data_IF_216049078027
#
_entry.id   IF_216049078027
#
_cell.length_a   1.000
_cell.length_b   1.000
_cell.length_c   1.000
_cell.angle_alpha   90.00
_cell.angle_beta   90.00
_cell.angle_gamma   90.00
#
_symmetry.space_group_name_H-M   'P 1'
#
loop_
_entity.id
_entity.type
_entity.pdbx_description
1 polymer ?
#
# COMPACT_ATOMS: atom_id res chain seq x y z
N UNK A 1 10.67 4.68 22.78
CA UNK A 1 9.43 5.09 23.43
C UNK A 1 8.33 4.08 22.75
N UNK A 2 8.18 3.41 22.69
CA UNK A 2 7.04 2.88 21.95
C UNK A 2 5.45 3.79 22.75
N UNK A 3 4.59 4.58 21.71
CA UNK A 3 3.08 5.09 22.03
C UNK A 3 2.48 4.06 22.16
N UNK A 4 1.62 4.41 22.84
CA UNK A 4 0.06 3.36 23.04
C UNK A 4 -1.02 4.20 22.91
N UNK A 5 -1.47 3.88 21.46
CA UNK A 5 -2.97 4.50 20.96
C UNK A 5 -4.00 4.48 21.60
N UNK A 6 -3.85 3.31 22.44
CA UNK A 6 -4.81 2.42 23.32
C UNK A 6 -5.78 1.64 22.23
N UNK A 7 -7.02 1.04 22.49
CA UNK A 7 -7.27 -0.24 21.34
C UNK A 7 -7.80 0.71 20.14
N UNK A 8 -7.47 -0.37 18.97
CA UNK A 8 -8.25 -0.47 17.63
C UNK A 8 -9.72 -0.97 17.82
N UNK A 9 -10.39 -0.27 17.44
CA UNK A 9 -12.12 -0.92 17.39
C UNK A 9 -12.47 -0.36 15.88
N UNK A 10 -12.77 -1.24 15.20
CA UNK A 10 -13.52 -1.41 14.06
C UNK A 10 -15.19 -1.55 13.83
N UNK A 11 -15.83 -2.50 15.10
CA UNK A 11 -16.70 -3.11 14.77
C UNK A 11 -18.17 -1.87 14.35
N UNK A 12 -18.31 -0.98 15.19
CA UNK A 12 -19.31 0.12 15.64
C UNK A 12 -18.91 0.99 14.54
N UNK A 13 -17.71 1.03 13.94
CA UNK A 13 -17.69 2.48 13.47
C UNK A 13 -17.85 2.74 12.12
N UNK A 14 -19.00 3.70 10.88
CA UNK A 14 -18.47 3.48 9.62
C UNK A 14 -17.57 3.00 8.75
N UNK A 15 -17.60 2.97 7.96
CA UNK A 15 -16.32 1.89 7.03
C UNK A 15 -14.93 3.12 7.05
N UNK A 16 -15.49 4.40 6.56
CA UNK A 16 -14.22 5.17 6.59
C UNK A 16 -13.32 5.37 7.92
N UNK A 17 -14.45 5.47 9.07
CA UNK A 17 -13.92 5.82 10.09
C UNK A 17 -12.64 4.60 10.92
N UNK A 18 -13.91 3.65 10.33
CA UNK A 18 -13.08 2.50 10.82
C UNK A 18 -11.23 2.46 10.42
N UNK A 19 -11.30 2.72 9.29
CA UNK A 19 -10.04 2.82 8.26
C UNK A 19 -9.26 3.75 8.76
N UNK A 20 -9.87 5.39 9.26
CA UNK A 20 -8.86 6.32 9.74
C UNK A 20 -8.58 5.98 11.20
N UNK A 21 -9.59 5.48 12.04
CA UNK A 21 -8.87 4.20 12.58
C UNK A 21 -7.53 2.97 12.91
N UNK A 22 -8.12 2.32 11.97
CA UNK A 22 -6.93 1.66 11.74
C UNK A 22 -5.72 2.47 11.22
N UNK A 23 -5.81 3.64 10.01
CA UNK A 23 -4.43 3.96 9.71
C UNK A 23 -3.83 4.93 10.93
N UNK A 24 -4.20 5.32 11.64
CA UNK A 24 -3.94 6.19 12.82
C UNK A 24 -2.58 5.31 14.11
N UNK A 25 -3.33 4.08 14.05
CA UNK A 25 -2.65 3.09 14.80
C UNK A 25 -1.68 2.12 13.99
N UNK A 26 -1.50 1.78 12.71
CA UNK A 26 -0.58 1.01 12.35
C UNK A 26 0.00 2.05 11.63
N UNK A 27 -0.56 2.88 11.10
CA UNK A 27 0.72 3.84 10.24
C UNK A 27 1.99 4.14 10.99
N UNK A 28 1.78 4.79 12.03
CA UNK A 28 3.11 5.23 13.13
C UNK A 28 3.63 4.13 13.24
N UNK A 29 3.33 2.63 12.99
CA UNK A 29 4.24 1.33 14.00
C UNK A 29 4.02 0.97 15.48
N UNK A 30 3.61 1.77 15.86
CA UNK A 30 2.47 1.90 17.49
C UNK A 30 2.37 0.61 17.77
N UNK A 31 2.04 0.22 19.05
CA UNK A 31 1.35 -0.97 19.95
C UNK A 31 0.12 -0.97 18.73
N UNK A 32 -0.18 -2.08 18.94
CA UNK A 32 -1.66 -2.87 18.11
C UNK A 32 -2.45 -3.51 18.86
N UNK A 33 -3.00 -3.37 19.86
CA UNK A 33 -4.46 -4.36 20.75
C UNK A 33 -5.85 -4.22 20.22
N UNK A 34 -6.69 -5.23 19.94
CA UNK A 34 -7.71 -5.14 19.61
C UNK A 34 -8.66 -4.98 20.17
N UNK A 35 -9.85 -4.03 20.70
CA UNK A 35 -10.57 -4.11 21.86
C UNK A 35 -11.45 -4.98 21.23
N UNK A 36 -12.24 -5.05 19.63
CA UNK A 36 -13.45 -5.59 19.40
C UNK A 36 -13.48 -6.96 19.44
N UNK A 37 -15.06 -7.62 19.94
CA UNK A 37 -15.14 -8.66 20.24
C UNK A 37 -14.90 -9.50 18.68
N UNK A 38 -14.15 -10.01 18.42
CA UNK A 38 -13.31 -10.41 17.42
C UNK A 38 -14.67 -11.05 16.46
N UNK A 39 -15.34 -12.87 17.59
CA UNK A 39 -15.86 -13.51 17.08
C UNK A 39 -17.47 -12.90 16.14
N UNK A 40 -17.81 -11.57 16.54
CA UNK A 40 -18.84 -10.30 15.92
C UNK A 40 -18.57 -9.87 14.85
N UNK A 41 -16.97 -9.76 14.36
CA UNK A 41 -16.52 -8.90 13.35
C UNK A 41 -17.16 -9.59 11.80
N UNK A 42 -17.52 -8.83 10.78
CA UNK A 42 -18.29 -9.06 9.75
C UNK A 42 -16.57 -9.00 9.11
N UNK A 43 -16.41 -10.17 7.92
CA UNK A 43 -15.02 -10.31 7.19
C UNK A 43 -14.26 -9.20 6.42
N UNK A 44 -15.25 -8.06 6.03
CA UNK A 44 -14.75 -6.54 5.94
C UNK A 44 -14.08 -6.32 7.03
N UNK A 45 -14.45 -6.21 8.17
CA UNK A 45 -13.67 -5.63 9.74
C UNK A 45 -12.94 -6.48 10.19
N UNK A 46 -13.02 -7.71 9.86
CA UNK A 46 -11.35 -8.84 9.97
C UNK A 46 -10.58 -8.46 9.16
N UNK A 47 -10.88 -8.41 8.37
CA UNK A 47 -9.85 -7.86 6.92
C UNK A 47 -9.02 -6.42 7.47
N UNK A 48 -9.91 -5.39 8.20
CA UNK A 48 -8.99 -4.20 8.46
C UNK A 48 -8.00 -4.57 9.94
N UNK A 49 -8.36 -5.02 10.61
CA UNK A 49 -7.56 -5.19 11.20
C UNK A 49 -6.81 -6.64 11.37
N UNK A 50 -6.81 -7.48 10.40
CA UNK A 50 -5.60 -7.96 9.55
C UNK A 50 -4.88 -7.22 8.74
N UNK A 51 -4.74 -5.96 8.07
CA UNK A 51 -4.08 -4.76 7.35
C UNK A 51 -3.31 -4.49 8.15
N UNK A 52 -3.42 -4.21 9.70
CA UNK A 52 -2.80 -3.92 10.62
C UNK A 52 -1.29 -4.19 11.10
N UNK A 53 -1.55 -5.65 10.83
CA UNK A 53 -0.53 -6.77 11.22
C UNK A 53 0.80 -7.25 10.01
N UNK A 54 1.57 -7.40 10.92
CA UNK A 54 2.47 -6.94 12.03
C UNK A 54 2.65 -5.74 12.27
N UNK A 55 2.85 -5.22 13.56
CA UNK A 55 2.87 -4.00 13.75
C UNK A 55 4.35 -3.70 12.86
N UNK A 56 3.99 -2.65 12.50
CA UNK A 56 5.05 -1.40 10.97
C UNK A 56 6.35 -1.22 12.17
N UNK A 57 7.96 -1.57 11.61
CA UNK A 57 8.84 -1.20 12.09
C UNK A 57 8.92 0.26 11.94
N UNK A 58 8.72 1.44 12.25
CA UNK A 58 8.14 3.10 12.14
C UNK A 58 9.35 3.72 13.06
N UNK A 59 10.13 4.83 12.92
CA UNK A 59 10.75 5.54 13.76
C UNK A 59 10.29 7.10 13.64
N UNK A 60 9.07 7.42 14.44
CA UNK A 60 8.92 9.10 14.65
C UNK A 60 10.35 10.10 14.02
N UNK A 61 10.13 11.21 13.09
CA UNK A 61 10.82 11.87 12.58
C UNK A 61 10.68 12.99 13.27
N UNK A 62 9.83 13.92 13.41
CA UNK A 62 9.27 14.88 13.82
C UNK A 62 9.99 14.73 15.61
N UNK A 63 10.71 15.96 15.32
CA UNK A 63 11.74 16.46 16.72
C UNK A 63 10.33 17.51 17.55
N UNK A 64 9.82 18.31 16.88
CA UNK A 64 8.50 19.29 17.61
C UNK A 64 7.85 18.50 17.51
N UNK A 65 6.54 18.63 19.03
CA UNK A 65 4.94 18.55 18.67
C UNK A 65 4.52 19.51 18.08
N UNK A 66 3.59 18.69 17.15
CA UNK A 66 2.39 19.57 16.31
C UNK A 66 1.06 19.83 17.61
N UNK A 67 0.58 20.78 17.71
CA UNK A 67 -0.60 21.27 18.49
C UNK A 67 -2.36 21.45 17.94
N UNK A 68 -1.92 20.57 16.41
CA UNK A 68 -3.12 20.63 15.53
C UNK A 68 -2.98 19.04 14.73
N UNK A 69 -4.27 18.35 14.49
CA UNK A 69 -4.27 17.82 13.47
C UNK A 69 -3.92 17.92 12.68
N UNK A 70 -2.55 17.38 11.72
CA UNK A 70 -2.23 17.48 10.44
C UNK A 70 -3.04 16.39 9.54
N UNK A 71 -3.22 16.90 8.43
CA UNK A 71 -4.15 15.98 7.49
C UNK A 71 -3.19 15.32 6.52
N UNK A 72 -1.84 15.45 6.54
CA UNK A 72 -0.96 15.35 5.78
C UNK A 72 -0.06 14.41 6.29
N UNK A 73 0.19 13.12 6.43
CA UNK A 73 0.81 11.89 7.21
C UNK A 73 2.04 11.01 5.86
N UNK A 74 3.24 11.52 6.48
CA UNK A 74 4.19 11.02 5.09
C UNK A 74 5.11 10.05 5.91
N UNK A 75 5.08 8.87 5.36
CA UNK A 75 6.18 7.83 5.97
C UNK A 75 6.87 7.35 5.06
N UNK A 76 8.47 7.49 5.11
CA UNK A 76 8.86 7.25 4.02
C UNK A 76 9.67 5.75 4.40
N UNK A 77 10.00 4.80 3.44
CA UNK A 77 9.63 3.80 3.08
C UNK A 77 11.16 3.20 2.36
N UNK A 78 12.33 3.06 3.33
CA UNK A 78 13.43 2.23 3.04
C UNK A 78 13.27 0.60 2.51
N UNK A 79 13.47 0.40 1.38
CA UNK A 79 13.31 -0.53 0.62
C UNK A 79 14.44 -1.27 -0.26
N UNK A 80 14.88 -2.37 -0.08
CA UNK A 80 16.02 -2.65 -0.62
C UNK A 80 15.81 -3.56 -1.58
N UNK A 81 14.47 -4.06 -2.05
CA UNK A 81 13.49 -4.63 -2.98
C UNK A 81 13.40 -3.88 -4.03
N UNK A 82 12.32 -2.64 -3.69
CA UNK A 82 11.69 -1.67 -4.41
C UNK A 82 12.36 -0.53 -4.68
N UNK A 83 13.47 -0.12 -4.15
CA UNK A 83 14.00 0.89 -3.63
C UNK A 83 13.16 1.92 -2.70
N UNK A 84 13.64 3.27 -2.02
CA UNK A 84 12.80 4.20 -1.69
C UNK A 84 11.66 4.78 -2.24
N UNK A 85 10.64 4.89 -1.20
CA UNK A 85 9.59 5.01 -1.59
C UNK A 85 8.57 5.85 -0.47
N UNK A 86 7.48 6.26 -0.80
CA UNK A 86 6.84 7.33 0.46
C UNK A 86 5.31 6.59 0.33
N UNK A 87 5.02 6.30 1.50
CA UNK A 87 3.47 6.66 1.63
C UNK A 87 3.11 7.73 2.83
N UNK A 88 1.83 7.56 1.78
CA UNK A 88 1.22 9.27 1.86
C UNK A 88 -0.53 9.21 2.77
N UNK A 89 -0.74 9.32 3.83
CA UNK A 89 -1.75 9.63 4.76
C UNK A 89 -2.69 10.74 4.35
N UNK A 90 -3.70 10.79 3.65
CA UNK A 90 -4.52 12.19 3.63
C UNK A 90 -6.03 11.99 4.34
N UNK A 91 -5.90 12.55 5.51
CA UNK A 91 -6.84 12.63 6.72
C UNK A 91 -7.52 13.87 6.00
N UNK A 92 -9.08 13.98 5.82
CA UNK A 92 -9.78 14.80 6.31
C UNK A 92 -10.79 14.74 7.76
N UNK A 93 -10.36 15.79 8.70
CA UNK A 93 -11.07 15.71 9.76
C UNK A 93 -12.16 17.09 10.02
N UNK A 94 -12.77 17.19 8.56
CA UNK A 94 -13.64 17.69 8.31
C UNK A 94 -15.06 17.01 8.29
N UNK A 95 -16.52 17.76 8.91
CA UNK A 95 -17.74 16.92 8.16
C UNK A 95 -18.02 16.94 7.06
N UNK A 96 -17.32 17.52 6.11
CA UNK A 96 -17.63 17.65 4.83
C UNK A 96 -16.44 17.23 4.43
N UNK A 97 -16.69 16.42 2.49
CA UNK A 97 -15.59 16.45 1.93
C UNK A 97 -14.40 17.54 1.46
N UNK A 98 -13.35 17.48 1.28
CA UNK A 98 -12.38 18.38 1.17
C UNK A 98 -11.45 17.68 0.34
N UNK A 99 -10.94 18.82 -0.57
CA UNK A 99 -9.62 18.65 -1.58
C UNK A 99 -8.39 19.07 -0.20
N UNK A 100 -7.68 17.58 -0.52
CA UNK A 100 -6.30 18.16 0.26
C UNK A 100 -5.05 17.69 -0.49
N UNK A 101 -3.70 17.92 -0.69
CA UNK A 101 -2.82 18.37 -1.71
C UNK A 101 -1.53 17.77 -0.55
N UNK A 102 -0.62 17.95 -2.00
CA UNK A 102 0.66 17.65 -1.05
C UNK A 102 1.61 17.90 -2.48
N UNK A 103 2.81 18.11 -2.34
CA UNK A 103 4.06 18.33 -3.52
C UNK A 103 4.97 17.10 -3.13
N UNK A 104 5.69 16.70 -4.27
CA UNK A 104 6.90 16.15 -3.38
C UNK A 104 7.94 16.93 -2.43
N UNK A 105 8.52 18.46 -2.87
CA UNK A 105 9.09 18.95 -1.92
C UNK A 105 8.79 19.17 -0.64
N UNK A 106 7.28 19.76 0.00
CA UNK A 106 6.65 19.25 1.12
C UNK A 106 6.80 17.89 1.71
N UNK A 107 7.17 17.13 1.18
CA UNK A 107 7.28 15.76 1.53
C UNK A 107 8.89 15.06 1.41
N UNK A 108 9.69 15.96 1.27
CA UNK A 108 11.39 16.22 1.55
C UNK A 108 11.57 15.22 0.41
N UNK A 109 11.09 14.97 -1.23
CA UNK A 109 11.64 14.01 -2.35
C UNK A 109 11.79 14.76 -3.32
N UNK A 110 12.71 14.41 -4.23
CA UNK A 110 12.79 14.97 -5.19
C UNK A 110 11.55 15.56 -6.10
N UNK A 111 11.57 16.50 -6.31
CA UNK A 111 10.10 17.91 -7.12
C UNK A 111 10.85 16.74 -8.70
N UNK A 112 11.42 17.21 -9.21
CA UNK A 112 11.90 16.56 -10.43
C UNK A 112 11.82 14.99 -11.45
N UNK A 113 11.46 14.70 -10.40
CA UNK A 113 11.25 12.67 -10.52
C UNK A 113 9.85 12.79 -10.98
N UNK A 114 9.13 11.99 -11.42
CA UNK A 114 7.79 11.36 -11.83
C UNK A 114 7.47 10.03 -10.72
N UNK A 115 6.21 9.95 -10.40
CA UNK A 115 5.92 9.23 -9.26
C UNK A 115 4.66 8.55 -9.62
N UNK A 116 4.73 7.35 -9.88
CA UNK A 116 3.39 6.26 -9.80
C UNK A 116 2.67 6.51 -9.01
N UNK A 117 1.21 6.77 -8.53
CA UNK A 117 0.43 6.80 -7.64
C UNK A 117 -0.16 5.72 -7.24
N UNK A 118 -0.77 5.11 -6.35
CA UNK A 118 -1.90 3.81 -6.19
C UNK A 118 -2.32 4.12 -4.66
N UNK A 119 -3.48 4.04 -4.60
CA UNK A 119 -4.21 4.33 -3.17
C UNK A 119 -5.22 2.95 -2.79
N UNK A 120 -4.52 2.70 -1.07
CA UNK A 120 -4.86 1.37 -0.88
C UNK A 120 -6.12 1.28 -0.54
N UNK A 121 -7.00 2.16 0.08
CA UNK A 121 -8.60 2.02 0.85
C UNK A 121 -9.10 1.31 -0.37
N UNK A 122 -9.04 2.15 -1.19
CA UNK A 122 -9.84 2.18 -2.82
C UNK A 122 -9.66 1.12 -3.82
N UNK A 123 -8.40 0.91 -3.65
CA UNK A 123 -7.34 0.17 -4.68
C UNK A 123 -7.81 0.47 -6.00
N UNK A 124 -7.40 2.01 -6.31
CA UNK A 124 -7.61 2.56 -7.36
C UNK A 124 -6.09 3.58 -7.64
N UNK A 125 -5.48 3.07 -8.82
CA UNK A 125 -4.60 4.16 -9.54
C UNK A 125 -4.65 5.59 -9.29
N UNK A 126 -4.22 6.61 -9.45
CA UNK A 126 -4.06 8.07 -9.59
C UNK A 126 -2.95 8.41 -10.58
N UNK A 127 -2.68 7.25 -11.61
CA UNK A 127 -1.47 7.23 -12.52
C UNK A 127 0.01 8.13 -12.25
N UNK A 128 0.56 8.39 -12.87
CA UNK A 128 1.94 9.04 -12.74
C UNK A 128 2.13 10.85 -12.12
N UNK A 129 2.15 11.20 -11.06
CA UNK A 129 2.62 12.53 -10.44
C UNK A 129 3.83 13.25 -11.49
N UNK A 130 3.81 14.08 -12.75
CA UNK A 130 4.64 14.79 -13.17
C UNK A 130 4.96 15.67 -12.48
N UNK A 131 6.45 16.04 -12.95
CA UNK A 131 7.37 16.61 -11.99
C UNK A 131 6.77 18.27 -11.66
N UNK A 132 7.33 18.77 -10.81
CA UNK A 132 7.00 20.13 -10.13
C UNK A 132 5.49 20.31 -10.14
N UNK A 133 4.98 19.11 -9.94
CA UNK A 133 3.43 19.38 -9.94
C UNK A 133 2.68 18.89 -8.47
N UNK A 134 2.05 19.74 -7.81
CA UNK A 134 1.01 19.68 -6.35
C UNK A 134 0.32 18.24 -7.11
N UNK A 135 -0.15 17.10 -6.25
CA UNK A 135 -0.85 16.37 -5.76
C UNK A 135 -1.96 16.96 -5.48
N UNK A 136 -3.36 16.85 -6.03
CA UNK A 136 -4.82 17.16 -5.13
C UNK A 136 -6.02 15.97 -5.16
N UNK A 137 -6.46 15.47 -4.13
CA UNK A 137 -7.74 15.07 -4.62
C UNK A 137 -8.82 15.20 -3.35
N UNK A 138 -9.87 14.88 -3.45
CA UNK A 138 -11.25 15.01 -2.55
C UNK A 138 -11.09 13.93 -1.88
N UNK A 139 -11.19 14.27 -0.51
CA UNK A 139 -11.17 13.11 0.68
C UNK A 139 -12.73 13.24 0.94
N UNK A 140 -13.47 12.14 1.13
CA UNK A 140 -14.49 12.36 1.76
C UNK A 140 -14.53 13.45 3.20
N UNK A 141 -15.62 13.59 4.10
CA UNK A 141 -15.49 13.73 5.66
C UNK A 141 -14.98 12.27 5.97
N UNK A 142 -14.40 12.63 7.29
CA UNK A 142 -14.10 11.64 8.30
C UNK A 142 -13.60 10.70 8.24
N UNK A 143 -12.68 10.46 6.81
CA UNK A 143 -12.01 9.37 6.07
C UNK A 143 -10.63 9.55 5.82
N UNK A 144 -10.04 8.54 5.27
CA UNK A 144 -8.38 8.73 4.86
C UNK A 144 -8.12 7.92 3.58
N UNK A 145 -7.25 8.45 2.72
CA UNK A 145 -6.71 7.77 1.67
C UNK A 145 -4.91 7.55 2.19
N UNK A 146 -4.78 6.52 1.30
CA UNK A 146 -3.34 6.04 1.59
C UNK A 146 -2.86 6.05 0.16
N UNK A 147 -1.62 6.58 -0.43
CA UNK A 147 -1.13 6.73 -1.35
C UNK A 147 0.46 6.35 -0.95
N UNK A 148 0.88 5.52 -2.34
CA UNK A 148 2.35 4.70 -2.09
C UNK A 148 2.71 6.10 -3.23
N UNK A 149 3.91 5.96 -3.39
CA UNK A 149 4.80 6.94 -4.78
C UNK A 149 5.76 6.48 -4.62
N UNK A 150 6.01 5.91 -5.85
CA UNK A 150 6.69 5.17 -5.93
C UNK A 150 7.94 5.88 -7.31
N UNK A 151 9.29 6.16 -7.60
CA UNK A 151 9.74 6.80 -8.55
C UNK A 151 9.40 5.46 -9.66
N UNK A 152 9.27 6.91 -11.02
CA UNK A 152 8.34 5.59 -12.32
C UNK A 152 9.88 5.18 -12.56
N UNK A 153 9.37 4.16 -13.14
CA UNK A 153 10.54 2.56 -14.02
C UNK A 153 9.52 2.49 -15.38
N UNK A 154 10.72 2.32 -15.94
CA UNK A 154 10.47 1.76 -17.39
C UNK A 154 10.53 0.26 -17.79
N UNK A 155 10.58 -0.22 -16.65
CA UNK A 155 10.22 -1.87 -16.68
C UNK A 155 8.90 -2.06 -15.65
N UNK A 156 7.94 -3.18 -15.56
CA UNK A 156 7.11 -3.73 -14.82
C UNK A 156 7.49 -3.33 -12.80
N UNK A 157 6.53 -2.72 -12.16
CA UNK A 157 7.32 -2.55 -10.54
C UNK A 157 6.08 -2.69 -10.20
N UNK A 158 6.62 -3.02 -9.18
CA UNK A 158 5.55 -3.45 -7.77
C UNK A 158 4.91 -1.84 -7.35
N UNK A 159 3.84 -1.65 -6.69
CA UNK A 159 3.24 -0.30 -6.45
C UNK A 159 2.37 -0.56 -5.00
N UNK A 160 2.03 -1.88 -4.88
CA UNK A 160 0.93 -2.00 -3.79
C UNK A 160 0.98 -3.59 -3.81
N UNK A 161 0.44 -4.07 -2.74
CA UNK A 161 -0.56 -4.87 -2.50
C UNK A 161 -1.59 -4.52 -0.92
N UNK A 162 -2.63 -5.45 -1.40
CA UNK A 162 -3.46 -5.59 -0.60
C UNK A 162 -3.15 -6.56 1.31
N UNK A 163 -2.32 -6.34 1.72
CA UNK A 163 -0.96 -6.88 2.79
C UNK A 163 -1.57 -5.75 3.89
N UNK A 164 -0.79 -4.69 3.95
CA UNK A 164 -0.83 -4.14 5.27
C UNK A 164 -1.03 -2.65 5.23
N UNK A 165 -1.52 -2.19 5.83
CA UNK A 165 -1.81 -0.35 5.73
C UNK A 165 -0.60 0.25 5.32
N UNK A 166 0.48 -0.29 5.88
CA UNK A 166 1.75 1.33 5.70
C UNK A 166 2.82 0.45 4.44
N UNK A 167 1.93 -0.26 3.56
CA UNK A 167 2.36 -0.63 1.83
C UNK A 167 4.05 -0.92 2.35
N UNK A 168 4.44 -1.25 3.61
CA UNK A 168 5.67 -1.51 3.24
C UNK A 168 6.38 -2.63 2.73
N UNK A 169 5.55 -3.33 1.35
CA UNK A 169 5.72 -4.89 1.35
C UNK A 169 6.33 -5.42 1.97
N UNK A 170 5.97 -5.92 3.31
CA UNK A 170 5.82 -7.20 4.32
C UNK A 170 6.21 -8.29 3.91
N UNK A 171 4.90 -8.91 2.96
CA UNK A 171 4.99 -9.68 2.29
C UNK A 171 6.06 -10.48 1.13
N UNK A 172 7.06 -9.26 0.86
CA UNK A 172 8.05 -9.64 -0.10
C UNK A 172 9.12 -10.14 0.11
N UNK A 173 9.92 -11.35 -0.03
CA UNK A 173 11.17 -11.89 0.27
C UNK A 173 12.06 -11.46 -0.74
N UNK A 174 12.15 -11.66 -1.95
CA UNK A 174 12.71 -11.48 -3.28
C UNK A 174 12.07 -10.71 -4.30
N UNK A 175 12.27 -10.02 -5.19
CA UNK A 175 11.73 -9.58 -6.08
C UNK A 175 12.75 -8.35 -7.13
N UNK A 176 12.80 -9.31 -8.24
CA UNK A 176 13.77 -8.63 -9.46
C UNK A 176 13.44 -8.81 -10.81
N UNK A 177 13.20 -7.76 -11.73
CA UNK A 177 12.88 -7.17 -12.87
C UNK A 177 14.29 -8.87 -13.59
N UNK A 178 14.14 -9.19 -14.60
CA UNK A 178 15.27 -10.11 -15.42
C UNK A 178 14.56 -9.98 -16.59
N UNK A 179 15.47 -8.64 -17.22
CA UNK A 179 15.60 -8.13 -18.69
C UNK A 179 15.54 -9.13 -20.06
N UNK A 180 16.58 -10.31 -19.76
CA UNK A 180 16.54 -11.17 -20.51
C UNK A 180 15.47 -11.83 -21.12
N UNK A 181 14.61 -12.51 -19.53
CA UNK A 181 13.44 -13.09 -19.80
C UNK A 181 11.87 -12.42 -19.76
N UNK A 182 12.22 -10.82 -19.68
CA UNK A 182 11.20 -10.27 -19.71
C UNK A 182 10.05 -10.24 -18.61
N UNK A 183 11.02 -10.72 -17.76
CA UNK A 183 10.08 -11.21 -16.25
C UNK A 183 10.28 -10.87 -14.92
N UNK A 184 9.15 -10.53 -14.38
CA UNK A 184 9.30 -9.92 -12.62
C UNK A 184 9.12 -11.36 -11.82
N UNK A 185 10.54 -11.75 -11.21
CA UNK A 185 11.11 -12.94 -10.29
C UNK A 185 11.22 -12.73 -8.92
N UNK A 186 10.75 -13.25 -8.43
CA UNK A 186 10.59 -13.59 -7.17
C UNK A 186 10.28 -14.21 -5.94
N UNK A 187 10.09 -13.88 -4.29
CA UNK A 187 9.57 -14.79 -3.83
C UNK A 187 8.70 -13.98 -2.86
N UNK A 188 7.77 -14.14 -2.24
CA UNK A 188 6.31 -13.93 -1.83
C UNK A 188 6.04 -14.71 -0.22
N UNK A 189 5.56 -13.78 0.27
CA UNK A 189 5.36 -14.76 1.74
C UNK A 189 3.58 -14.65 2.02
N UNK A 190 3.34 -15.78 1.97
CA UNK A 190 1.63 -16.09 1.79
C UNK A 190 1.02 -17.00 2.91
N UNK A 191 -0.11 -16.43 3.47
CA UNK A 191 -0.96 -17.00 4.27
C UNK A 191 -2.03 -17.90 4.18
N UNK A 192 -1.81 -19.36 4.70
CA UNK A 192 -3.03 -20.37 4.27
C UNK A 192 -4.28 -19.89 4.11
N UNK A 193 -4.99 -20.12 2.83
CA UNK A 193 -6.28 -19.99 2.69
C UNK A 193 -6.35 -18.62 2.45
N UNK A 194 -5.73 -17.09 2.98
CA UNK A 194 -5.76 -16.19 2.72
C UNK A 194 -5.31 -15.29 1.59
N UNK A 195 -5.66 -15.00 0.69
CA UNK A 195 -5.60 -14.78 -0.71
C UNK A 195 -4.62 -13.38 -0.74
N UNK A 196 -3.52 -13.20 -1.46
CA UNK A 196 -3.15 -11.71 -1.42
C UNK A 196 -2.60 -10.98 -3.11
N UNK A 197 -3.56 -10.06 -2.85
CA UNK A 197 -3.27 -9.36 -4.33
C UNK A 197 -2.04 -8.26 -4.56
N UNK A 198 -0.83 -8.73 -5.80
CA UNK A 198 0.00 -7.95 -5.65
C UNK A 198 -0.80 -6.98 -6.85
N UNK A 199 -0.01 -6.05 -6.81
CA UNK A 199 -0.09 -4.82 -8.30
C UNK A 199 1.02 -4.50 -8.72
N UNK A 200 0.96 -4.41 -10.04
CA UNK A 200 2.35 -4.30 -10.79
C UNK A 200 1.89 -2.75 -11.75
N UNK A 201 2.42 -1.84 -11.67
CA UNK A 201 2.11 -0.55 -13.22
C UNK A 201 3.21 -1.54 -13.97
N UNK A 202 2.42 -1.50 -15.31
CA UNK A 202 2.68 -1.86 -16.48
C UNK A 202 3.64 -0.32 -17.11
N UNK A 203 4.62 -0.18 -18.12
CA UNK A 203 5.00 0.61 -18.32
C UNK A 203 4.61 -0.09 -19.93
N UNK A 204 4.19 1.82 -20.82
CA UNK A 204 3.90 1.03 -22.17
C UNK A 204 5.40 0.69 -23.21
N UNK A 205 4.50 -0.51 -23.93
CA UNK A 205 5.55 -1.52 -24.89
C UNK A 205 5.69 -3.05 -24.23
N UNK A 206 5.16 -2.94 -22.96
CA UNK A 206 4.84 -4.89 -22.65
C UNK A 206 3.68 -4.96 -22.33
N UNK A 207 3.43 -6.45 -22.79
CA UNK A 207 1.75 -6.98 -22.52
C UNK A 207 2.62 -8.30 -21.88
N UNK A 208 1.10 -8.59 -21.03
CA UNK A 208 1.37 -9.57 -19.66
C UNK A 208 0.82 -10.88 -21.10
N UNK A 209 1.87 -11.83 -20.26
CA UNK A 209 1.82 -13.42 -21.30
C UNK A 209 1.71 -14.63 -20.17
N UNK A 210 2.18 -14.49 -19.09
CA UNK A 210 1.97 -15.73 -18.28
C UNK A 210 2.35 -15.07 -16.01
N UNK A 211 1.72 -15.47 -15.28
CA UNK A 211 2.01 -15.26 -14.32
C UNK A 211 1.65 -16.91 -13.82
N UNK A 212 3.06 -17.17 -13.00
CA UNK A 212 3.39 -18.67 -12.12
C UNK A 212 3.58 -18.36 -10.56
N UNK A 213 2.97 -18.87 -9.99
CA UNK A 213 3.66 -18.79 -8.60
C UNK A 213 3.24 -20.72 -7.86
N UNK A 214 4.64 -21.09 -7.82
CA UNK A 214 4.74 -22.39 -7.52
C UNK A 214 4.08 -23.09 -6.11
N UNK A 215 3.28 -23.76 -6.03
CA UNK A 215 3.17 -24.16 -4.98
C UNK A 215 1.53 -23.37 -4.87
N UNK A 216 1.41 -22.71 -5.60
CA UNK A 216 -0.12 -21.57 -5.47
C UNK A 216 -1.10 -21.48 -6.34
N UNK A 217 -2.04 -20.72 -5.98
CA UNK A 217 -2.91 -20.34 -7.44
C UNK A 217 -2.52 -19.08 -7.15
N UNK A 218 -2.88 -18.55 -8.80
CA UNK A 218 -2.34 -17.21 -9.53
C UNK A 218 -3.00 -16.87 -10.42
N UNK A 219 -3.80 -15.82 -10.17
CA UNK A 219 -5.16 -15.02 -10.88
C UNK A 219 -4.45 -13.70 -11.18
N UNK A 220 -4.84 -12.75 -12.45
CA UNK A 220 -4.48 -12.13 -13.17
C UNK A 220 -5.35 -11.48 -13.44
N UNK A 221 -5.92 -9.86 -12.95
CA UNK A 221 -6.89 -9.17 -13.58
C UNK A 221 -5.84 -7.69 -14.41
N UNK A 222 -6.34 -7.06 -15.06
CA UNK A 222 -6.22 -5.86 -16.08
C UNK A 222 -7.39 -4.66 -15.00
N UNK A 223 -6.70 -3.96 -14.42
CA UNK A 223 -7.03 -2.54 -13.53
C UNK A 223 -6.68 -1.28 -14.68
N UNK A 224 -7.50 -0.34 -14.54
CA UNK A 224 -6.94 0.87 -15.13
C UNK A 224 -5.76 1.65 -15.01
N UNK A 225 -5.30 2.00 -16.20
CA UNK A 225 -4.23 2.88 -15.88
C UNK A 225 -2.78 2.32 -16.01
N UNK A 226 -3.08 1.17 -16.63
CA UNK A 226 -1.62 0.15 -16.86
C UNK A 226 -1.24 -0.48 -15.44
N UNK A 227 -2.36 -1.15 -14.96
CA UNK A 227 -2.22 -1.63 -13.47
C UNK A 227 -2.44 -3.02 -13.81
N UNK A 228 -1.88 -3.83 -13.13
CA UNK A 228 -2.50 -5.70 -13.35
C UNK A 228 -2.29 -5.87 -12.51
N UNK A 229 -3.57 -6.53 -11.79
CA UNK A 229 -3.77 -7.35 -10.18
C UNK A 229 -3.25 -8.73 -10.39
N UNK A 230 -2.42 -8.90 -9.50
CA UNK A 230 -1.75 -10.83 -9.37
C UNK A 230 -2.46 -11.70 -7.60
N UNK A 231 -3.52 -11.73 -8.04
CA UNK A 231 -4.13 -12.62 -6.87
C UNK A 231 -3.41 -13.47 -6.63
N UNK A 232 -2.61 -13.88 -5.35
CA UNK A 232 -1.88 -15.23 -5.25
C UNK A 232 -2.47 -16.01 -3.90
N UNK A 233 -2.78 -17.69 -3.71
CA UNK A 233 -3.62 -18.24 -2.70
C UNK A 233 -3.07 -19.62 -2.76
N UNK A 234 -2.51 -19.70 -1.64
CA UNK A 234 -1.96 -20.97 -0.85
C UNK A 234 -2.43 -21.77 0.22
N UNK A 235 -2.16 -22.86 -0.21
CA UNK A 235 -3.17 -23.66 0.84
C UNK A 235 -3.05 -23.23 2.85
N UNK A 236 -0.87 -23.45 2.97
CA UNK A 236 -0.29 -23.19 3.58
C UNK A 236 0.37 -22.15 3.73
N UNK A 237 0.65 -21.80 4.96
CA UNK A 237 1.23 -20.67 4.85
C UNK A 237 3.08 -20.80 4.70
N UNK A 238 3.76 -19.83 3.69
CA UNK A 238 4.86 -20.21 3.60
C UNK A 238 5.75 -19.48 2.70
N UNK A 239 6.77 -19.42 2.01
CA UNK A 239 7.31 -18.72 0.86
C UNK A 239 7.55 -19.14 -0.27
N UNK A 240 6.70 -18.45 -1.45
CA UNK A 240 6.54 -19.22 -2.71
C UNK A 240 6.81 -18.33 -3.84
N UNK A 241 7.73 -19.16 -4.47
CA UNK A 241 8.40 -18.84 -5.80
C UNK A 241 7.44 -18.02 -7.04
N UNK A 242 7.47 -16.41 -7.43
CA UNK A 242 6.15 -16.16 -7.98
C UNK A 242 7.45 -15.59 -9.69
N UNK A 243 7.05 -16.00 -10.75
CA UNK A 243 7.53 -15.38 -12.27
C UNK A 243 6.00 -14.89 -12.85
N UNK A 244 6.71 -13.99 -13.39
CA UNK A 244 5.74 -13.30 -14.27
C UNK A 244 6.19 -12.60 -15.43
N UNK A 245 6.10 -12.69 -16.68
CA UNK A 245 6.31 -12.68 -17.73
C UNK A 245 5.53 -11.86 -18.68
N UNK A 246 6.29 -10.95 -19.26
CA UNK A 246 5.78 -9.83 -20.83
C UNK A 246 6.42 -10.35 -22.07
N UNK A 247 5.61 -9.47 -22.95
CA UNK A 247 6.34 -9.50 -24.56
C UNK A 247 6.46 -8.39 -24.52
N UNK A 248 7.43 -7.78 -25.91
CA UNK A 248 7.32 -6.66 -26.11
C UNK A 248 6.19 -6.35 -27.25
N UNK A 249 5.64 -5.15 -27.10
CA UNK A 249 4.71 -4.98 -28.16
C UNK A 249 5.18 -4.49 -29.18
#
# INVERSE_FOLDING_TARGET
MISDPDTLLVHDLPLEEARVSATIIALPGQLTFFGDKLAGLSEERMKILQQTLPVADVHPVSLYPYFSMLPVWNLHVHNNLLGDYNVVALFNWEDEAKTLSFTPAELGIDSDSEYVLYEFWTQRSFGTLKKNITFKMDVPAHSVRLLTMHKEKKVPQWISSDRHIAQHAVELIECEWKTDSRSLEGKIQLIGKFPLTMRLRIPEGYTFTKAECAGAKCSEVQEADNIEAFTFKADKTGNYAFKIRYNLI
#
